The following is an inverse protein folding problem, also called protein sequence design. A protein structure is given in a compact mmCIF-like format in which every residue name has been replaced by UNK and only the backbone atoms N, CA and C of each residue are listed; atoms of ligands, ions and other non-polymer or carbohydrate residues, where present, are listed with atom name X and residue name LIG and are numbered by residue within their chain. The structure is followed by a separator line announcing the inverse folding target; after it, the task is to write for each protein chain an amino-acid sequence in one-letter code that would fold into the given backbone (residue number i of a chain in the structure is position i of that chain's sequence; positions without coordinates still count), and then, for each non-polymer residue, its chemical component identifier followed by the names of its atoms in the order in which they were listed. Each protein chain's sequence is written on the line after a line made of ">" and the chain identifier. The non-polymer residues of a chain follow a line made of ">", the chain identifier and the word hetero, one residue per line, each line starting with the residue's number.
data_IF_097337295530
#
_entry.id   IF_097337295530
#
_cell.length_a   1.000
_cell.length_b   1.000
_cell.length_c   1.000
_cell.angle_alpha   90.00
_cell.angle_beta   90.00
_cell.angle_gamma   90.00
#
_symmetry.space_group_name_H-M   'P 1'
#
loop_
_entity.id
_entity.type
_entity.pdbx_description
1 polymer ?
#
# COMPACT_ATOMS: atom_id res chain seq x y z
N UNK A 1 -6.65 -5.22 11.43
CA UNK A 1 -8.03 -4.89 12.07
C UNK A 1 -8.19 -5.30 13.19
N UNK A 2 -9.02 -4.26 13.75
CA UNK A 2 -9.52 -4.43 15.03
C UNK A 2 -10.95 -5.91 15.10
N UNK A 3 -10.42 -6.42 16.09
CA UNK A 3 -11.43 -7.38 16.55
C UNK A 3 -13.07 -7.05 16.37
N UNK A 4 -13.27 -5.93 17.09
CA UNK A 4 -14.36 -4.91 16.40
C UNK A 4 -14.10 -3.22 16.10
N UNK A 5 -14.22 -3.17 15.01
CA UNK A 5 -14.13 -2.35 13.81
C UNK A 5 -15.18 -1.51 15.01
N UNK A 6 -14.54 0.03 15.59
CA UNK A 6 -15.39 0.71 15.87
C UNK A 6 -15.33 1.61 14.60
N UNK A 7 -16.58 2.59 14.10
CA UNK A 7 -16.86 3.01 13.05
C UNK A 7 -15.64 3.95 12.24
N UNK A 8 -15.54 3.40 11.49
CA UNK A 8 -14.33 4.01 10.37
C UNK A 8 -14.23 5.23 9.95
N UNK A 9 -15.24 6.05 9.93
CA UNK A 9 -15.99 7.16 9.75
C UNK A 9 -14.31 8.03 9.74
N UNK A 10 -13.76 8.26 9.22
CA UNK A 10 -12.49 9.34 8.99
C UNK A 10 -13.22 10.43 8.03
N UNK A 11 -13.26 11.49 8.89
CA UNK A 11 -13.67 12.87 8.39
C UNK A 11 -12.21 13.22 7.14
N UNK A 12 -12.36 13.11 5.88
CA UNK A 12 -11.61 13.84 5.06
C UNK A 12 -11.06 12.81 4.14
N UNK A 13 -10.12 12.96 3.25
CA UNK A 13 -9.66 11.98 1.67
C UNK A 13 -8.38 12.44 2.47
N UNK A 14 -7.94 10.81 2.24
CA UNK A 14 -6.55 10.84 2.15
C UNK A 14 -5.43 9.77 1.44
N UNK A 15 -4.85 10.66 0.95
CA UNK A 15 -3.44 9.86 0.19
C UNK A 15 -3.16 8.28 0.22
N UNK A 16 -2.40 7.67 -0.37
CA UNK A 16 -1.87 6.71 0.26
C UNK A 16 -0.76 6.31 -0.39
N UNK A 17 0.49 6.26 -0.07
CA UNK A 17 1.65 5.67 -1.02
C UNK A 17 2.21 4.47 0.03
N UNK A 18 2.40 3.05 -0.22
CA UNK A 18 2.23 1.97 -0.03
C UNK A 18 3.34 1.11 -0.69
N UNK A 19 4.56 0.70 -0.10
CA UNK A 19 6.01 -0.07 0.07
C UNK A 19 5.68 -1.13 0.05
N UNK A 20 5.84 -2.45 -0.73
CA UNK A 20 5.66 -3.64 0.04
C UNK A 20 6.55 -4.77 -0.65
N UNK A 21 7.52 -5.72 -0.04
CA UNK A 21 7.95 -6.77 -0.62
C UNK A 21 7.17 -8.31 -0.83
N UNK A 22 7.18 -8.48 -1.98
CA UNK A 22 6.20 -9.44 -2.40
C UNK A 22 6.65 -10.84 -1.57
N UNK A 23 7.98 -10.77 -1.18
CA UNK A 23 9.11 -12.13 0.05
C UNK A 23 8.80 -11.70 1.22
N UNK A 24 8.00 -10.83 1.30
CA UNK A 24 7.45 -10.56 2.68
C UNK A 24 7.03 -12.05 3.62
N UNK A 25 7.74 -12.70 4.33
CA UNK A 25 7.37 -13.84 4.96
C UNK A 25 6.76 -13.77 6.45
N UNK A 26 6.70 -12.42 6.51
CA UNK A 26 6.29 -11.74 8.27
C UNK A 26 4.88 -11.37 7.85
N UNK A 27 4.79 -10.62 6.97
CA UNK A 27 3.48 -9.72 6.26
C UNK A 27 3.39 -10.11 4.96
N UNK A 28 2.47 -11.01 4.65
CA UNK A 28 2.31 -11.81 3.71
C UNK A 28 1.34 -10.49 2.70
N UNK A 29 1.99 -10.93 1.21
CA UNK A 29 1.80 -10.17 0.43
C UNK A 29 0.36 -10.51 -0.51
N UNK A 30 -0.42 -11.84 -0.41
CA UNK A 30 -1.12 -12.34 -1.60
C UNK A 30 -2.47 -13.13 -0.73
N UNK A 31 -1.95 -13.31 0.92
CA UNK A 31 -2.90 -13.68 1.47
C UNK A 31 -2.99 -13.05 2.75
N UNK A 32 -4.87 -12.75 3.39
CA UNK A 32 -5.25 -12.12 4.37
C UNK A 32 -4.52 -13.41 5.74
N UNK A 33 -3.59 -12.56 6.83
CA UNK A 33 -3.19 -13.46 7.81
C UNK A 33 -3.93 -13.11 9.10
N UNK A 34 -3.95 -13.52 10.24
CA UNK A 34 -3.94 -13.54 11.38
C UNK A 34 -2.89 -13.57 12.30
N UNK A 35 -3.06 -12.22 12.81
CA UNK A 35 -1.82 -12.21 14.24
C UNK A 35 -1.70 -13.20 14.83
N UNK A 36 -0.31 -13.72 15.33
CA UNK A 36 0.36 -14.65 15.82
C UNK A 36 -0.62 -15.16 17.32
N UNK A 37 -1.36 -16.00 17.44
CA UNK A 37 -1.74 -16.44 18.96
C UNK A 37 -1.45 -16.01 19.86
N UNK A 38 -2.33 -15.09 20.77
CA UNK A 38 -1.71 -14.79 21.91
C UNK A 38 -0.90 -13.96 22.05
N UNK A 39 -0.34 -13.51 21.05
CA UNK A 39 0.63 -12.01 21.22
C UNK A 39 -0.02 -10.74 21.37
N UNK A 40 -1.45 -10.47 20.38
CA UNK A 40 -2.09 -9.13 20.29
C UNK A 40 -3.73 -9.78 20.69
N UNK A 41 -4.03 -9.17 21.68
CA UNK A 41 -5.58 -9.61 22.15
C UNK A 41 -6.51 -8.40 21.42
N UNK A 42 -7.19 -8.92 20.99
CA UNK A 42 -7.96 -7.44 20.10
C UNK A 42 -7.49 -6.89 18.05
N UNK A 43 -6.77 -7.59 17.90
CA UNK A 43 -5.83 -8.01 16.72
C UNK A 43 -7.18 -9.17 15.44
N UNK A 44 -7.71 -8.66 15.25
CA UNK A 44 -8.53 -9.51 13.94
C UNK A 44 -7.98 -9.51 12.29
N UNK A 45 -8.00 -10.32 11.89
CA UNK A 45 -7.39 -10.75 10.69
C UNK A 45 -7.27 -9.35 9.66
N UNK A 46 -5.90 -10.10 9.16
CA UNK A 46 -4.91 -8.74 8.23
C UNK A 46 -5.40 -8.28 6.69
N UNK A 47 -6.16 -7.84 5.72
CA UNK A 47 -6.38 -8.06 4.67
C UNK A 47 -4.80 -8.32 4.09
N UNK A 48 -5.07 -8.85 2.54
CA UNK A 48 -3.75 -9.04 2.24
C UNK A 48 -3.14 -7.50 1.33
N UNK A 49 -2.85 -7.77 0.83
CA UNK A 49 -1.64 -6.11 0.51
C UNK A 49 -2.36 -5.46 -0.85
N UNK A 50 -2.31 -6.64 -1.59
CA UNK A 50 -3.31 -6.12 -3.14
C UNK A 50 -5.22 -5.69 -2.15
N UNK A 51 -6.02 -6.33 -1.76
CA UNK A 51 -6.96 -5.81 -0.96
C UNK A 51 -7.40 -4.72 -0.40
N UNK A 52 -5.92 -4.17 0.47
CA UNK A 52 -6.15 -3.46 1.28
C UNK A 52 -5.65 -1.90 0.42
N UNK A 53 -5.29 -1.84 -0.97
CA UNK A 53 -5.04 -0.94 -1.82
C UNK A 53 -6.22 -0.79 -2.31
N UNK A 54 -7.12 -1.85 -2.63
CA UNK A 54 -8.45 -2.08 -3.52
C UNK A 54 -9.22 -1.28 -2.55
N UNK A 55 -9.33 -1.48 -1.19
CA UNK A 55 -9.79 -0.61 -0.05
C UNK A 55 -10.15 0.97 0.04
N UNK A 56 -8.51 1.00 -0.35
CA UNK A 56 -8.24 2.85 0.01
C UNK A 56 -8.98 3.61 -1.31
N UNK A 57 -8.75 2.75 -2.77
CA UNK A 57 -9.39 3.24 -3.88
C UNK A 57 -10.41 3.00 -4.10
N UNK A 58 -11.05 2.06 -3.34
CA UNK A 58 -12.79 2.16 -2.99
C UNK A 58 -13.47 3.18 -2.63
N UNK A 59 -12.72 3.33 -1.39
CA UNK A 59 -12.98 4.24 0.15
C UNK A 59 -12.51 6.13 -0.25
N UNK A 60 -11.97 5.69 -1.40
CA UNK A 60 -11.54 7.36 -1.87
C UNK A 60 -12.24 7.43 -3.57
N UNK A 61 -13.14 7.09 -3.62
CA UNK A 61 -13.83 6.69 -4.54
C UNK A 61 -13.53 7.18 -6.16
N UNK A 62 -12.22 6.25 -6.70
CA UNK A 62 -11.21 6.59 -7.49
C UNK A 62 -11.64 6.31 -8.65
N UNK A 63 -11.96 7.11 -10.12
CA UNK A 63 -12.55 6.77 -11.11
C UNK A 63 -11.16 6.16 -12.55
N UNK A 64 -10.25 6.14 -12.08
CA UNK A 64 -8.90 5.29 -12.95
C UNK A 64 -7.83 4.69 -12.14
N UNK A 65 -7.68 3.55 -12.77
CA UNK A 65 -6.93 2.45 -12.13
C UNK A 65 -5.44 1.93 -13.18
N UNK A 66 -4.19 2.45 -12.78
CA UNK A 66 -3.54 2.01 -13.47
C UNK A 66 -2.10 0.94 -13.18
N UNK A 67 -2.13 0.01 -13.69
CA UNK A 67 -0.95 -1.55 -13.36
C UNK A 67 0.30 -1.27 -14.51
N UNK A 68 1.20 -1.16 -13.82
CA UNK A 68 3.07 -0.60 -14.53
C UNK A 68 3.74 -2.10 -14.09
N UNK A 69 4.63 -2.84 -15.15
CA UNK A 69 5.52 -3.45 -14.18
C UNK A 69 6.78 -3.24 -14.93
N UNK A 70 7.53 -2.55 -14.08
CA UNK A 70 9.16 -2.45 -14.11
C UNK A 70 9.91 -3.20 -14.14
N UNK A 71 10.94 -3.40 -15.32
CA UNK A 71 12.51 -4.27 -14.36
C UNK A 71 13.64 -3.10 -14.27
N UNK A 72 13.82 -3.43 -12.70
CA UNK A 72 15.00 -2.66 -12.11
C UNK A 72 15.88 -3.46 -11.64
N UNK A 73 17.20 -3.15 -12.19
CA UNK A 73 18.23 -4.47 -11.15
C UNK A 73 18.33 -5.34 -11.57
N UNK A 74 17.06 -6.23 -12.61
CA UNK A 74 16.91 -7.41 -12.48
C UNK A 74 15.63 -8.64 -12.16
N UNK A 75 15.34 -7.36 -11.29
CA UNK A 75 13.73 -7.55 -10.25
C UNK A 75 12.60 -6.86 -10.89
N UNK A 76 11.42 -7.59 -11.25
CA UNK A 76 10.23 -6.95 -11.42
C UNK A 76 9.76 -5.84 -10.29
N UNK A 77 9.07 -4.71 -10.54
CA UNK A 77 8.29 -3.51 -9.70
C UNK A 77 7.25 -3.74 -10.14
N UNK A 78 6.21 -4.56 -9.62
CA UNK A 78 4.92 -4.14 -10.00
C UNK A 78 4.34 -2.13 -9.46
N UNK A 79 4.04 -1.42 -10.16
CA UNK A 79 3.60 -0.10 -9.40
C UNK A 79 1.93 0.15 -9.97
N UNK A 80 1.08 0.39 -8.97
CA UNK A 80 -0.22 0.81 -9.31
C UNK A 80 -0.62 1.87 -9.05
N UNK A 81 -1.54 2.65 -9.50
CA UNK A 81 -1.92 3.91 -9.55
C UNK A 81 -3.22 3.95 -9.23
N UNK A 82 -4.34 4.43 -8.46
CA UNK A 82 -5.34 4.51 -8.67
C UNK A 82 -5.72 6.50 -8.69
N UNK A 83 -6.66 6.97 -9.36
CA UNK A 83 -6.49 8.45 -9.72
C UNK A 83 -7.84 8.82 -9.50
N UNK A 84 -7.68 10.23 -9.61
CA UNK A 84 -9.35 10.96 -9.77
C UNK A 84 -10.27 10.69 -8.91
N UNK A 85 -9.68 10.55 -7.58
CA UNK A 85 -10.77 9.96 -6.35
C UNK A 85 -10.81 11.21 -5.93
N UNK A 86 -12.33 10.86 -4.96
CA UNK A 86 -12.76 11.92 -4.16
C UNK A 86 -11.54 13.22 -3.28
N UNK A 87 -11.50 14.04 -2.87
CA UNK A 87 -10.88 14.52 -2.57
C UNK A 87 -9.48 14.98 -2.84
N UNK A 88 -9.41 15.13 -4.18
CA UNK A 88 -8.03 15.56 -4.78
C UNK A 88 -6.59 14.42 -4.39
N UNK A 89 -7.05 13.06 -3.92
CA UNK A 89 -6.35 12.02 -3.13
C UNK A 89 -5.75 11.38 -4.23
N UNK A 90 -4.92 10.66 -3.69
CA UNK A 90 -3.90 9.47 -4.91
C UNK A 90 -3.59 7.96 -3.80
N UNK A 91 -4.09 6.92 -4.60
CA UNK A 91 -3.50 5.92 -3.95
C UNK A 91 -2.57 5.12 -4.91
N UNK A 92 -1.25 4.83 -4.04
CA UNK A 92 -0.61 4.30 -5.24
C UNK A 92 0.17 3.46 -4.28
N UNK A 93 0.75 2.09 -5.49
CA UNK A 93 1.47 0.73 -4.62
C UNK A 93 2.43 0.51 -5.21
N UNK A 94 3.77 0.01 -4.45
CA UNK A 94 4.63 -0.34 -5.28
C UNK A 94 5.10 -1.91 -4.87
N UNK A 95 4.58 -2.68 -5.14
CA UNK A 95 4.75 -4.40 -5.18
C UNK A 95 6.48 -4.80 -5.34
N UNK A 96 7.50 -5.13 -4.80
CA UNK A 96 8.50 -5.13 -5.48
C UNK A 96 8.99 -6.49 -5.09
N UNK A 97 9.19 -7.46 -6.37
CA UNK A 97 9.00 -8.96 -6.40
C UNK A 97 9.92 -9.59 -5.79
N UNK A 98 11.42 -8.97 -5.62
CA UNK A 98 12.52 -10.03 -5.06
C UNK A 98 13.01 -9.40 -3.19
N UNK A 99 11.75 -8.23 -2.41
CA UNK A 99 12.30 -7.89 -2.20
C UNK A 99 11.40 -8.37 -0.53
N UNK A 100 12.26 -8.40 0.68
CA UNK A 100 11.44 -9.04 1.60
C UNK A 100 10.74 -7.87 2.76
N UNK A 101 10.95 -8.70 3.91
CA UNK A 101 10.47 -7.65 5.15
C UNK A 101 11.37 -6.60 5.38
N UNK A 102 12.02 -5.98 4.57
CA UNK A 102 12.97 -4.78 4.81
C UNK A 102 12.91 -3.18 3.99
N UNK A 103 13.10 -2.09 4.32
CA UNK A 103 13.49 -0.74 3.61
C UNK A 103 13.94 -1.28 2.76
N UNK A 104 13.57 -0.65 1.76
CA UNK A 104 14.00 -0.57 0.34
C UNK A 104 15.22 0.69 0.07
N UNK A 105 16.19 0.67 -0.52
CA UNK A 105 17.05 2.04 -0.15
C UNK A 105 16.67 2.89 -1.75
N UNK A 106 15.98 1.84 -2.46
CA UNK A 106 15.63 2.10 -4.25
C UNK A 106 14.18 1.86 -4.32
N UNK A 107 13.49 1.79 -5.01
CA UNK A 107 12.25 1.92 -5.64
C UNK A 107 12.18 1.85 -7.03
N UNK A 108 11.92 1.16 -7.89
CA UNK A 108 11.60 1.21 -9.46
C UNK A 108 12.82 2.16 -9.74
N UNK A 109 14.21 2.31 -9.35
CA UNK A 109 15.29 3.20 -9.31
C UNK A 109 15.41 4.40 -8.79
N UNK A 110 14.39 4.75 -7.87
CA UNK A 110 14.22 5.96 -7.53
C UNK A 110 15.08 5.85 -5.87
N UNK A 111 15.53 6.65 -5.43
CA UNK A 111 15.66 6.49 -3.63
C UNK A 111 14.49 6.58 -3.09
N UNK A 112 14.39 5.86 -2.21
CA UNK A 112 12.78 6.03 -1.63
C UNK A 112 12.41 7.43 -0.41
N UNK A 113 13.51 7.68 -0.27
CA UNK A 113 13.08 9.29 0.17
C UNK A 113 12.95 10.02 -0.83
N UNK A 114 13.53 9.72 -1.81
CA UNK A 114 12.59 11.08 -3.19
C UNK A 114 11.26 10.67 -3.41
N UNK A 115 10.97 9.07 -3.79
CA UNK A 115 10.17 8.35 -4.14
C UNK A 115 9.05 9.33 -2.58
N UNK A 116 9.23 9.33 -1.63
CA UNK A 116 8.27 9.52 -0.22
C UNK A 116 8.28 11.34 -0.64
N UNK A 117 9.19 11.94 -0.93
CA UNK A 117 9.05 13.37 -0.90
C UNK A 117 8.23 13.76 -1.62
N UNK A 118 8.47 13.41 -2.98
CA UNK A 118 7.34 13.54 -4.63
C UNK A 118 6.15 13.47 -4.26
N UNK A 119 5.95 12.21 -3.62
CA UNK A 119 4.58 11.71 -3.36
C UNK A 119 3.37 12.61 -2.62
N UNK A 120 4.12 13.04 -1.62
CA UNK A 120 3.68 13.90 -0.39
C UNK A 120 3.77 15.72 -0.80
N UNK A 121 4.91 15.93 -1.92
CA UNK A 121 4.65 17.42 -2.32
C UNK A 121 3.85 17.31 -2.95
N UNK A 122 3.07 16.06 -4.15
CA UNK A 122 1.77 16.55 -5.06
C UNK A 122 0.82 16.68 -4.62
N UNK A 123 0.49 17.07 -2.81
CA UNK A 123 -0.59 17.67 -2.40
C UNK A 123 -0.31 18.72 -1.57
N UNK A 124 -1.45 19.60 -1.98
CA UNK A 124 -1.54 20.92 -0.98
C UNK A 124 -2.86 20.87 -0.51
N UNK A 125 -2.46 21.79 1.01
CA UNK A 125 -3.61 22.06 2.01
C UNK A 125 -4.07 22.87 1.19
#
# INVERSE_FOLDING_TARGET
>A
MPVNPETCDLSGSMAVLHIHGKLDYIIDYDEDWDWKEGEHEGVGTMSNIPGMIDYWAEKSNCQNGNTHAHLFNGDEVEHIVHSDCDGDVRIEHYGMEAQEHTWPNQVDGTDTYKLMWNFLNDFTN
#
